data_IF_079507291539
#
_entry.id   IF_079507291539
#
_cell.length_a   1.000
_cell.length_b   1.000
_cell.length_c   1.000
_cell.angle_alpha   90.00
_cell.angle_beta   90.00
_cell.angle_gamma   90.00
#
_symmetry.space_group_name_H-M   'P 1'
#
loop_
_entity.id
_entity.type
_entity.pdbx_description
1 polymer ?
#
# COMPACT_ATOMS: atom_id res chain seq x y z
N UNK A 1 -22.43 13.78 -10.76
CA UNK A 1 -20.71 13.24 -10.49
C UNK A 1 -21.28 11.68 -9.55
N UNK A 2 -20.81 10.52 -10.04
CA UNK A 2 -20.92 9.45 -9.31
C UNK A 2 -19.47 9.49 -8.01
N UNK A 3 -20.44 9.14 -6.97
CA UNK A 3 -19.16 9.10 -5.68
C UNK A 3 -18.06 7.94 -6.27
N UNK A 4 -16.88 8.01 -5.87
CA UNK A 4 -15.64 7.27 -5.78
C UNK A 4 -15.97 6.31 -5.51
N UNK A 5 -16.78 6.10 -4.14
CA UNK A 5 -17.53 4.94 -3.60
C UNK A 5 -18.40 3.95 -4.06
N UNK A 6 -19.32 4.31 -4.66
CA UNK A 6 -19.53 3.66 -5.94
C UNK A 6 -19.41 3.08 -6.66
N UNK A 7 -17.94 3.63 -7.07
CA UNK A 7 -17.49 3.13 -8.68
C UNK A 7 -16.61 1.89 -7.45
N UNK A 8 -16.04 1.89 -6.58
CA UNK A 8 -15.41 0.78 -5.64
C UNK A 8 -16.50 -0.27 -5.80
N UNK A 9 -17.81 0.39 -5.07
CA UNK A 9 -18.64 -0.44 -5.14
C UNK A 9 -18.97 -1.77 -6.31
N UNK A 10 -19.53 -0.69 -7.09
CA UNK A 10 -19.74 -1.20 -8.51
C UNK A 10 -18.19 -2.78 -8.94
N UNK A 11 -17.29 -1.80 -8.83
CA UNK A 11 -16.04 -2.74 -9.23
C UNK A 11 -16.04 -3.90 -8.68
N UNK A 12 -16.03 -3.90 -7.28
CA UNK A 12 -16.19 -5.05 -6.14
C UNK A 12 -17.40 -5.88 -6.64
N UNK A 13 -18.53 -5.39 -7.00
CA UNK A 13 -19.50 -6.65 -7.92
C UNK A 13 -19.46 -7.24 -9.14
N UNK A 14 -18.40 -6.56 -9.84
CA UNK A 14 -17.72 -7.56 -10.99
C UNK A 14 -16.81 -7.87 -10.42
N UNK A 15 -16.06 -8.02 -9.77
CA UNK A 15 -14.60 -8.81 -9.21
C UNK A 15 -14.24 -8.62 -7.87
N UNK A 16 -15.09 -9.12 -6.84
CA UNK A 16 -14.63 -9.28 -5.31
C UNK A 16 -13.29 -9.01 -4.45
N UNK A 17 -12.21 -8.41 -4.71
CA UNK A 17 -10.87 -8.18 -4.56
C UNK A 17 -10.04 -9.34 -5.27
N UNK A 18 -8.67 -9.25 -5.61
CA UNK A 18 -7.40 -9.72 -6.83
C UNK A 18 -6.36 -9.44 -6.60
N UNK A 19 -5.91 -10.20 -7.12
CA UNK A 19 -4.18 -9.65 -7.29
C UNK A 19 -4.00 -10.04 -8.69
N UNK A 20 -3.24 -8.86 -8.89
CA UNK A 20 -2.86 -8.66 -10.36
C UNK A 20 -1.28 -8.49 -10.48
N UNK A 21 -0.83 -8.13 -11.79
CA UNK A 21 0.27 -7.73 -12.21
C UNK A 21 1.62 -9.15 -11.35
N UNK A 22 1.38 -10.08 -11.12
CA UNK A 22 2.06 -11.52 -10.83
C UNK A 22 1.76 -10.75 -9.36
N UNK A 23 0.88 -10.76 -8.16
CA UNK A 23 1.16 -10.08 -6.95
C UNK A 23 1.09 -9.05 -6.64
N UNK A 24 2.01 -8.64 -7.23
CA UNK A 24 2.51 -6.79 -7.60
C UNK A 24 1.55 -5.74 -7.46
N UNK A 25 0.09 -6.05 -7.48
CA UNK A 25 -1.36 -4.97 -7.26
C UNK A 25 -2.17 -6.23 -6.45
N UNK A 26 -2.22 -5.78 -5.27
CA UNK A 26 -3.90 -6.42 -4.80
C UNK A 26 -4.83 -4.99 -4.43
N UNK A 27 -5.81 -5.92 -4.88
CA UNK A 27 -7.27 -5.34 -4.62
C UNK A 27 -8.02 -5.95 -3.90
N UNK A 28 -8.33 -5.07 -2.39
CA UNK A 28 -8.73 -5.56 -1.07
C UNK A 28 -10.27 -6.52 -1.81
N UNK A 29 -10.60 -7.43 -1.38
CA UNK A 29 -12.53 -8.12 -1.37
C UNK A 29 -12.98 -7.17 -0.15
N UNK A 30 -14.39 -6.68 -0.74
CA UNK A 30 -15.18 -6.43 0.44
C UNK A 30 -15.23 -6.81 1.60
N UNK A 31 -15.20 -7.82 1.99
CA UNK A 31 -14.94 -8.51 3.46
C UNK A 31 -13.90 -9.51 3.61
N UNK A 32 -13.57 -10.02 4.36
CA UNK A 32 -12.38 -10.75 4.34
C UNK A 32 -13.00 -12.35 4.25
N UNK A 33 -12.29 -13.20 3.14
CA UNK A 33 -12.54 -14.56 2.70
C UNK A 33 -11.19 -15.18 2.78
N UNK A 34 -11.63 -16.25 3.77
CA UNK A 34 -10.14 -17.14 4.14
C UNK A 34 -9.51 -16.35 4.86
N UNK A 35 -8.11 -16.84 4.21
CA UNK A 35 -7.09 -16.03 4.77
C UNK A 35 -6.66 -14.78 4.16
N UNK A 36 -7.81 -13.93 3.52
CA UNK A 36 -7.54 -13.03 2.66
C UNK A 36 -8.32 -11.50 3.31
N UNK A 37 -7.62 -10.72 4.13
CA UNK A 37 -8.31 -10.01 4.80
C UNK A 37 -9.36 -8.73 3.54
N UNK A 38 -10.35 -8.30 4.36
CA UNK A 38 -11.84 -7.66 3.25
C UNK A 38 -11.10 -6.27 3.80
N UNK A 39 -11.47 -5.33 2.60
CA UNK A 39 -11.99 -3.54 2.50
C UNK A 39 -12.12 -2.94 4.46
N UNK A 40 -13.25 -3.66 4.91
CA UNK A 40 -13.93 -3.26 5.79
C UNK A 40 -12.88 -3.62 6.90
N UNK A 41 -12.33 -4.78 7.35
CA UNK A 41 -11.36 -5.11 8.14
C UNK A 41 -9.92 -4.26 8.35
N UNK A 42 -9.84 -4.30 6.81
CA UNK A 42 -8.52 -3.43 6.83
C UNK A 42 -8.33 -2.07 6.91
N UNK A 43 -9.76 -1.74 6.94
CA UNK A 43 -10.10 0.09 7.19
C UNK A 43 -10.33 -0.06 8.96
N UNK A 44 -10.13 -1.16 9.59
CA UNK A 44 -10.49 -0.74 11.10
C UNK A 44 -9.23 -0.07 11.74
N UNK A 45 -9.58 1.37 12.55
CA UNK A 45 -8.42 2.00 12.97
C UNK A 45 -7.50 1.12 13.78
N UNK A 46 -7.67 0.30 14.59
CA UNK A 46 -7.28 -0.45 15.61
C UNK A 46 -6.73 -1.87 15.11
N UNK A 47 -6.51 -1.40 13.70
CA UNK A 47 -5.63 -2.99 12.84
C UNK A 47 -4.17 -1.83 12.79
N UNK A 48 -4.39 -1.47 11.84
CA UNK A 48 -2.69 -0.55 11.61
C UNK A 48 -3.34 1.15 11.55
N UNK A 49 -4.34 1.52 10.70
CA UNK A 49 -4.15 3.02 10.89
C UNK A 49 -4.20 4.10 11.87
N UNK A 50 -4.26 3.29 13.24
CA UNK A 50 -4.40 4.02 14.39
C UNK A 50 -2.73 4.32 14.90
N UNK A 51 -1.95 3.11 14.07
CA UNK A 51 -0.74 3.06 14.41
C UNK A 51 -0.01 4.47 13.67
N UNK A 52 -0.31 5.25 12.88
CA UNK A 52 -0.14 6.48 12.13
C UNK A 52 -0.58 7.60 12.81
N UNK A 53 -1.08 7.81 14.00
CA UNK A 53 -1.86 8.94 14.60
C UNK A 53 -3.06 9.17 13.85
N UNK A 54 -2.48 10.35 13.08
CA UNK A 54 -3.84 11.30 12.84
C UNK A 54 -3.26 11.16 11.12
N UNK A 55 -2.09 10.50 10.76
CA UNK A 55 -1.67 10.94 9.43
C UNK A 55 -2.41 9.87 8.44
N UNK A 56 -3.04 8.59 9.04
CA UNK A 56 -3.94 7.85 7.50
C UNK A 56 -5.47 7.91 8.16
N UNK A 57 -5.61 9.12 8.53
CA UNK A 57 -7.08 9.26 8.65
C UNK A 57 -8.11 9.69 7.32
N UNK A 58 -9.22 9.89 7.57
CA UNK A 58 -9.94 10.11 6.28
C UNK A 58 -10.01 9.58 5.39
N UNK A 59 -9.63 8.47 5.16
CA UNK A 59 -9.39 8.04 3.92
C UNK A 59 -9.63 6.36 3.68
N UNK A 60 -10.35 5.60 2.70
CA UNK A 60 -10.53 4.10 2.85
C UNK A 60 -9.43 3.91 2.09
N UNK A 61 -8.50 2.87 2.48
CA UNK A 61 -7.70 1.92 1.80
C UNK A 61 -8.22 0.94 1.13
N UNK A 62 -7.98 0.63 -0.28
CA UNK A 62 -9.29 -0.10 -0.98
C UNK A 62 -7.95 -1.22 -2.15
N UNK A 63 -6.74 -0.76 -1.96
CA UNK A 63 -5.82 -1.46 -2.88
C UNK A 63 -4.33 -0.98 -2.29
N UNK A 64 -3.41 -2.06 -2.60
CA UNK A 64 -2.06 -2.09 -2.42
C UNK A 64 -1.14 -2.28 -3.39
N UNK A 65 0.31 -1.79 -3.32
CA UNK A 65 1.50 -2.08 -4.36
C UNK A 65 1.99 -3.16 -3.95
N UNK A 66 3.24 -3.86 -4.65
CA UNK A 66 4.07 -4.64 -3.70
C UNK A 66 4.86 -4.33 -3.16
N UNK A 67 5.10 -3.47 -2.59
CA UNK A 67 5.91 -2.56 -1.26
C UNK A 67 4.66 -2.36 0.00
N UNK A 68 3.43 -2.64 0.02
CA UNK A 68 2.20 -2.13 0.72
C UNK A 68 1.98 -0.63 0.85
N UNK A 69 2.44 0.22 -0.30
CA UNK A 69 1.81 1.62 -0.87
C UNK A 69 0.41 1.37 -0.57
N UNK A 70 -0.08 2.05 0.18
CA UNK A 70 -1.72 1.80 -0.49
C UNK A 70 -2.16 3.00 -1.31
N UNK A 71 -3.49 2.15 -1.85
CA UNK A 71 -4.56 3.32 -2.81
C UNK A 71 -5.32 3.41 -1.69
N UNK A 72 -6.03 4.47 -2.04
CA UNK A 72 -7.22 5.08 -0.82
C UNK A 72 -8.22 6.25 -1.69
N UNK A 73 -9.25 6.42 -0.80
CA UNK A 73 -10.17 7.13 -1.56
C UNK A 73 -10.40 8.16 -0.82
N UNK A 74 -10.42 9.17 -1.25
CA UNK A 74 -10.69 10.59 -0.46
C UNK A 74 -11.67 11.43 -0.69
N UNK A 75 -12.20 12.37 -0.09
CA UNK A 75 -13.07 13.25 -0.35
C UNK A 75 -13.08 13.82 -1.92
N UNK A 76 -12.09 13.83 -2.86
CA UNK A 76 -12.34 14.58 -3.80
C UNK A 76 -11.14 13.87 -5.02
N UNK A 77 -11.00 12.37 -4.86
CA UNK A 77 -10.61 11.26 -5.58
C UNK A 77 -9.86 10.25 -5.05
N UNK A 78 -8.97 9.46 -5.70
CA UNK A 78 -8.18 8.63 -5.50
C UNK A 78 -6.83 8.94 -5.02
N UNK A 79 -6.08 8.59 -4.31
CA UNK A 79 -4.26 8.98 -3.67
C UNK A 79 -3.94 7.83 -3.54
N UNK A 80 -2.36 7.65 -3.97
CA UNK A 80 -1.59 6.89 -3.65
C UNK A 80 -1.11 7.33 -1.82
N UNK A 81 -0.77 6.61 -1.02
CA UNK A 81 -0.09 6.74 0.61
C UNK A 81 0.88 5.83 0.44
N UNK A 82 2.26 6.49 0.90
CA UNK A 82 3.27 6.00 1.44
C UNK A 82 3.33 5.54 2.78
N UNK A 83 3.56 3.98 3.14
CA UNK A 83 3.47 3.70 4.59
C UNK A 83 4.83 4.39 5.60
N UNK A 84 6.07 4.86 4.06
CA UNK A 84 7.15 5.11 5.55
C UNK A 84 6.95 6.73 5.92
N UNK A 85 6.43 7.28 5.45
CA UNK A 85 6.24 9.10 5.22
C UNK A 85 4.80 9.40 5.55
N UNK A 86 3.94 8.82 5.44
CA UNK A 86 2.95 8.64 5.47
C UNK A 86 1.76 9.69 4.88
N UNK A 87 2.73 10.51 3.93
CA UNK A 87 2.60 11.21 2.55
C UNK A 87 1.38 10.44 1.70
N UNK A 88 0.44 11.19 1.51
CA UNK A 88 -0.51 11.28 0.16
C UNK A 88 -0.42 12.19 -1.07
N UNK A 89 -0.89 11.08 -2.08
CA UNK A 89 -0.34 12.21 -3.46
C UNK A 89 -1.42 11.76 -4.34
N UNK A 90 -2.64 12.86 -4.82
CA UNK A 90 -3.67 12.55 -5.45
C UNK A 90 -3.30 11.83 -6.63
N UNK A 91 -3.92 11.21 -7.39
CA UNK A 91 -3.49 9.80 -8.31
C UNK A 91 -4.65 10.64 -9.56
N UNK A 92 -5.93 10.39 -9.45
CA UNK A 92 -6.78 11.01 -9.96
C UNK A 92 -8.05 11.56 -9.30
N UNK A 93 -9.42 11.54 -10.26
CA UNK A 93 -10.73 12.24 -9.50
C UNK A 93 -11.59 10.93 -9.66
N UNK A 94 -11.17 10.22 -9.95
CA UNK A 94 -11.99 8.63 -10.36
C UNK A 94 -11.52 7.57 -10.40
N UNK A 95 -12.49 6.41 -10.07
CA UNK A 95 -11.38 4.88 -10.88
C UNK A 95 -11.18 4.48 -12.39
N UNK A 96 -11.45 5.26 -12.89
CA UNK A 96 -11.12 5.04 -14.13
C UNK A 96 -10.22 5.58 -14.61
N UNK A 97 -9.46 6.84 -14.05
CA UNK A 97 -8.05 7.79 -14.19
C UNK A 97 -7.19 6.83 -13.11
N UNK A 98 -7.65 6.28 -12.16
CA UNK A 98 -6.40 5.48 -11.52
C UNK A 98 -6.04 4.25 -12.27
N UNK A 99 -6.89 3.32 -12.97
CA UNK A 99 -6.80 2.37 -13.70
C UNK A 99 -5.99 2.77 -14.86
N UNK A 100 -5.97 3.45 -15.66
CA UNK A 100 -5.72 4.28 -16.83
C UNK A 100 -3.97 4.84 -15.97
N UNK A 101 -3.65 5.54 -14.67
CA UNK A 101 -2.42 5.50 -14.35
C UNK A 101 -1.31 4.29 -13.96
N UNK A 102 -2.41 3.25 -13.30
CA UNK A 102 -1.76 1.77 -13.65
C UNK A 102 -0.79 1.18 -14.65
N UNK A 103 -2.25 1.13 -15.83
CA UNK A 103 -2.05 0.85 -16.49
C UNK A 103 -0.41 1.27 -18.04
N UNK A 104 -0.75 2.71 -17.55
CA UNK A 104 0.57 3.63 -18.13
C UNK A 104 1.58 3.23 -17.27
N UNK A 105 1.90 2.88 -16.71
CA UNK A 105 2.56 2.88 -15.11
C UNK A 105 2.98 1.80 -14.19
N UNK A 106 2.82 0.52 -15.09
CA UNK A 106 2.17 -0.30 -14.44
C UNK A 106 3.72 -0.80 -12.89
N UNK A 107 4.91 -0.93 -14.29
CA UNK A 107 6.19 -1.08 -13.17
C UNK A 107 6.24 -0.26 -12.26
N UNK A 108 6.37 1.37 -12.46
CA UNK A 108 6.51 2.19 -11.08
C UNK A 108 5.15 1.80 -10.38
N UNK A 109 4.22 2.12 -10.45
CA UNK A 109 3.04 2.24 -9.82
C UNK A 109 2.78 0.84 -8.94
N UNK A 110 2.97 -0.24 -9.20
CA UNK A 110 3.46 -1.88 -8.70
C UNK A 110 4.62 -2.40 -7.98
N UNK A 111 5.54 -2.05 -8.91
CA UNK A 111 6.72 -2.52 -8.68
C UNK A 111 6.74 -3.70 -9.42
N UNK A 112 6.24 -4.17 -10.58
CA UNK A 112 5.85 -5.62 -10.93
C UNK A 112 7.33 -6.07 -11.41
N UNK A 113 8.68 -5.59 -11.64
CA UNK A 113 9.89 -6.20 -12.36
C UNK A 113 10.40 -6.45 -10.76
N UNK A 114 10.41 -5.77 -9.47
CA UNK A 114 10.89 -6.36 -8.58
C UNK A 114 10.27 -7.72 -8.04
N UNK A 115 8.69 -7.81 -8.50
CA UNK A 115 7.35 -8.42 -7.84
C UNK A 115 8.19 -9.72 -8.62
N UNK A 116 8.07 -9.75 -9.85
CA UNK A 116 8.79 -10.85 -10.65
C UNK A 116 10.12 -11.44 -10.40
N UNK A 117 10.89 -10.33 -9.90
CA UNK A 117 12.38 -10.80 -9.78
C UNK A 117 12.66 -11.72 -8.28
N UNK A 118 12.00 -11.18 -7.29
CA UNK A 118 12.18 -11.26 -5.90
C UNK A 118 11.05 -12.98 -5.99
N UNK A 119 9.84 -13.22 -7.05
CA UNK A 119 9.02 -14.56 -6.59
C UNK A 119 10.13 -15.74 -7.43
N UNK A 120 10.92 -15.18 -8.69
CA UNK A 120 11.68 -16.11 -9.33
C UNK A 120 13.15 -17.17 -8.58
N UNK A 121 13.34 -15.96 -7.17
CA UNK A 121 14.23 -16.31 -6.23
C UNK A 121 13.77 -16.74 -5.27
N UNK A 122 12.87 -16.04 -4.96
CA UNK A 122 11.93 -16.97 -3.65
C UNK A 122 11.10 -18.01 -3.38
N UNK A 123 10.20 -17.73 -4.56
CA UNK A 123 9.29 -18.17 -4.34
C UNK A 123 7.82 -17.20 -4.23
N UNK A 124 6.92 -17.69 -4.64
CA UNK A 124 5.68 -16.96 -4.62
C UNK A 124 5.29 -16.23 -3.26
N UNK A 125 4.78 -15.15 -3.37
CA UNK A 125 4.36 -14.17 -2.50
C UNK A 125 2.98 -14.97 -2.03
N UNK A 126 2.75 -15.12 -0.63
CA UNK A 126 1.33 -15.27 0.22
C UNK A 126 0.65 -14.24 0.34
N UNK A 127 -0.56 -15.06 0.18
CA UNK A 127 -1.85 -14.10 0.54
C UNK A 127 -1.56 -12.85 1.51
N UNK A 128 -2.29 -11.95 1.76
CA UNK A 128 -1.98 -11.17 2.82
C UNK A 128 -0.51 -10.52 3.10
N UNK A 129 0.51 -10.71 2.34
CA UNK A 129 1.95 -10.67 2.08
C UNK A 129 2.47 -9.35 1.49
N UNK A 130 3.64 -8.66 1.60
CA UNK A 130 4.07 -7.43 0.61
C UNK A 130 5.68 -7.76 1.09
N UNK A 131 6.27 -7.61 0.05
CA UNK A 131 7.86 -7.30 0.64
C UNK A 131 8.05 -5.75 0.98
N UNK A 132 8.81 -5.99 2.25
CA UNK A 132 8.98 -4.72 2.93
C UNK A 132 10.76 -4.87 2.79
N UNK A 133 11.17 -3.47 2.61
CA UNK A 133 12.18 -3.06 2.71
C UNK A 133 13.24 -3.53 4.19
N UNK A 134 14.45 -4.30 4.04
CA UNK A 134 15.43 -4.16 5.39
C UNK A 134 16.02 -3.27 5.46
N UNK A 135 15.93 -2.05 4.64
CA UNK A 135 17.11 -0.91 5.24
C UNK A 135 15.51 0.13 4.40
N UNK A 136 15.10 0.80 4.83
CA UNK A 136 13.86 1.85 4.27
C UNK A 136 14.04 2.38 3.30
N UNK A 137 12.89 2.63 2.53
CA UNK A 137 13.36 3.10 0.84
C UNK A 137 13.57 4.92 1.15
N UNK A 138 12.87 5.49 2.41
CA UNK A 138 12.98 6.51 2.77
C UNK A 138 14.41 7.14 3.43
N UNK A 139 15.03 6.09 3.74
CA UNK A 139 16.56 6.09 4.44
C UNK A 139 18.03 5.79 3.24
N UNK A 140 17.86 5.95 2.29
CA UNK A 140 18.39 5.50 0.97
C UNK A 140 18.39 3.82 1.35
N UNK A 141 17.23 2.94 1.52
CA UNK A 141 17.10 1.80 0.88
C UNK A 141 17.21 1.58 -0.48
N UNK A 142 17.77 0.53 -0.86
CA UNK A 142 17.96 0.02 -2.69
C UNK A 142 16.29 -0.54 -2.77
N UNK A 143 15.76 -0.51 -4.09
CA UNK A 143 14.58 -1.06 -4.73
C UNK A 143 15.42 -2.64 -5.36
N UNK A 144 16.18 -3.04 -4.43
CA UNK A 144 16.78 -4.04 -4.88
C UNK A 144 16.11 -5.19 -4.33
N UNK A 145 16.22 -6.59 -5.08
CA UNK A 145 15.92 -7.90 -4.27
C UNK A 145 16.16 -8.15 -3.14
N UNK A 146 17.44 -8.11 -2.63
CA UNK A 146 18.40 -8.19 -1.90
C UNK A 146 18.11 -7.81 -0.34
N UNK A 147 17.60 -6.19 -0.84
CA UNK A 147 16.82 -5.44 0.21
C UNK A 147 15.67 -5.73 0.56
N UNK A 148 15.01 -6.75 0.17
CA UNK A 148 13.56 -7.11 0.18
C UNK A 148 13.19 -8.50 1.13
N UNK A 149 12.25 -8.48 1.70
CA UNK A 149 11.86 -9.65 2.47
C UNK A 149 10.37 -9.89 2.53
N UNK A 150 9.44 -10.79 2.86
CA UNK A 150 8.36 -11.15 3.15
C UNK A 150 7.83 -11.18 4.08
N UNK A 151 6.48 -9.81 4.30
CA UNK A 151 6.13 -10.06 5.56
C UNK A 151 4.74 -9.35 5.52
N UNK A 152 4.01 -10.12 6.68
CA UNK A 152 2.27 -10.00 6.75
C UNK A 152 1.97 -8.47 6.65
N UNK A 153 0.73 -7.86 5.75
CA UNK A 153 1.04 -6.70 5.47
C UNK A 153 0.23 -5.87 6.68
N UNK A 154 -0.52 -6.17 7.28
CA UNK A 154 -0.54 -5.43 8.89
C UNK A 154 0.69 -4.84 9.64
N UNK A 155 0.94 -6.37 9.59
CA UNK A 155 2.29 -5.93 10.82
C UNK A 155 3.50 -5.32 9.92
N UNK A 156 3.48 -5.24 8.73
CA UNK A 156 4.55 -4.27 7.99
C UNK A 156 3.98 -2.60 8.20
N UNK A 157 2.69 -2.76 7.89
CA UNK A 157 2.04 -1.66 8.49
C UNK A 157 2.39 -0.72 9.63
N UNK A 158 2.06 -1.39 10.60
CA UNK A 158 2.26 -0.87 11.86
C UNK A 158 4.03 -0.30 12.22
N UNK A 159 4.66 -1.36 11.55
CA UNK A 159 6.06 -1.19 11.79
C UNK A 159 6.53 0.18 10.78
N UNK A 160 5.96 0.55 9.75
CA UNK A 160 6.08 1.29 8.90
C UNK A 160 5.58 2.84 9.54
N UNK A 161 4.76 2.71 10.22
CA UNK A 161 4.07 3.73 11.33
C UNK A 161 4.93 4.43 12.22
N UNK A 162 5.68 3.57 12.46
CA UNK A 162 7.11 3.90 13.58
C UNK A 162 7.75 4.60 13.09
N UNK A 163 8.06 4.34 11.60
CA UNK A 163 9.04 5.63 10.71
C UNK A 163 8.41 6.76 10.67
N UNK A 164 7.52 6.68 9.88
CA UNK A 164 6.77 7.93 9.53
C UNK A 164 6.45 8.61 10.62
N UNK A 165 6.38 8.34 11.76
CA UNK A 165 5.97 9.53 13.40
C UNK A 165 7.23 9.97 13.65
N UNK A 166 8.57 8.82 13.02
CA UNK A 166 10.16 9.67 13.54
C UNK A 166 10.50 10.49 12.08
N UNK A 167 9.70 10.44 11.21
CA UNK A 167 9.94 11.42 10.26
C UNK A 167 9.43 12.75 10.28
N UNK A 168 8.13 12.38 9.78
CA UNK A 168 7.28 13.63 10.40
C UNK A 168 7.36 14.77 10.54
N UNK A 169 8.21 15.41 11.59
CA UNK A 169 9.32 16.74 11.86
C UNK A 169 10.11 16.68 11.39
N UNK A 170 10.96 16.20 10.34
CA UNK A 170 12.26 15.79 9.78
C UNK A 170 12.41 16.70 8.45
N UNK A 171 13.29 17.79 8.26
CA UNK A 171 13.56 17.61 6.62
C UNK A 171 14.36 17.14 5.81
N UNK A 172 13.77 17.32 4.66
CA UNK A 172 15.25 16.44 3.49
C UNK A 172 16.33 16.79 3.95
N UNK A 173 17.47 15.35 4.06
CA UNK A 173 18.86 15.37 4.50
C UNK A 173 18.63 15.42 6.13
N UNK A 174 17.99 15.89 6.47
CA UNK A 174 18.17 15.70 8.51
C UNK A 174 19.06 14.27 8.74
N UNK A 175 19.43 14.00 9.84
CA UNK A 175 20.06 12.94 10.13
C UNK A 175 18.96 12.08 11.34
N UNK A 176 18.45 11.02 11.07
CA UNK A 176 17.50 9.91 12.54
C UNK A 176 18.18 8.88 12.65
N UNK A 177 18.54 8.94 13.82
CA UNK A 177 18.42 7.72 14.90
C UNK A 177 17.27 6.74 15.23
N UNK A 178 17.49 5.65 14.67
CA UNK A 178 15.43 5.39 14.49
C UNK A 178 15.37 4.26 15.65
N UNK A 179 14.11 4.52 16.65
CA UNK A 179 13.99 3.30 17.95
C UNK A 179 13.27 2.63 17.57
N UNK A 180 13.30 1.18 17.95
CA UNK A 180 12.51 0.51 17.73
C UNK A 180 11.31 -0.63 16.82
N UNK A 181 12.90 -0.32 15.74
CA UNK A 181 12.39 -1.21 14.16
C UNK A 181 12.74 -2.89 14.61
#
# INVERSE_FOLDING_TARGET
MVSVFNELHELLKIKNGFYGFESALHVYPSKSIGSEIGLIEWNKKNLWIDSYENLALDSVFFAEDLFGGQFCLKKDGIYSFDPETALSEKISDDLEGWCDAIIRDYDFMTGYTLSHAWQQKNGRLLPGHRLVPKKPFILGGEFDINNLYMEKSDYAMRMRASIALQLKNLKDGESVELKGI
#
